data_IF_482750064764
#
_entry.id   IF_482750064764
#
_cell.length_a   1.000
_cell.length_b   1.000
_cell.length_c   1.000
_cell.angle_alpha   90.00
_cell.angle_beta   90.00
_cell.angle_gamma   90.00
#
_symmetry.space_group_name_H-M   'P 1'
#
loop_
_entity.id
_entity.type
_entity.pdbx_description
1 polymer ?
#
# COMPACT_ATOMS: atom_id res chain seq x y z
N UNK A 1 -2.73 -12.80 -11.31
CA UNK A 1 -3.62 -11.93 -11.47
C UNK A 1 -3.79 -10.36 -11.00
N UNK A 2 -4.16 -9.49 -11.87
CA UNK A 2 -4.55 -8.06 -11.73
C UNK A 2 -5.72 -7.05 -11.59
N UNK A 3 -5.64 -6.90 -10.03
CA UNK A 3 -6.64 -6.07 -9.59
C UNK A 3 -6.37 -4.82 -10.18
N UNK A 4 -7.40 -3.91 -10.15
CA UNK A 4 -6.79 -2.28 -10.17
C UNK A 4 -8.34 -1.56 -9.61
N UNK A 5 -7.96 -0.75 -8.35
CA UNK A 5 -9.13 -0.12 -7.89
C UNK A 5 -8.86 1.44 -8.24
N UNK A 6 -10.27 2.29 -8.74
CA UNK A 6 -9.97 3.33 -8.53
C UNK A 6 -11.56 3.79 -8.53
N UNK A 7 -11.61 5.48 -7.75
CA UNK A 7 -12.86 6.21 -7.90
C UNK A 7 -13.44 6.72 -9.09
N UNK A 8 -12.28 6.75 -9.97
CA UNK A 8 -12.57 8.03 -10.71
C UNK A 8 -12.24 7.80 -12.22
N UNK A 9 -11.49 6.85 -12.51
CA UNK A 9 -11.09 6.51 -14.12
C UNK A 9 -11.45 4.57 -13.95
N UNK A 10 -11.52 4.41 -15.24
CA UNK A 10 -11.52 3.00 -15.38
C UNK A 10 -10.27 3.24 -16.15
N UNK A 11 -9.62 1.53 -16.23
CA UNK A 11 -8.12 1.16 -16.72
C UNK A 11 -8.30 1.45 -17.96
N UNK A 12 -7.57 1.51 -18.89
CA UNK A 12 -6.99 2.21 -19.53
C UNK A 12 -7.44 1.16 -20.61
N UNK A 13 -7.40 1.05 -22.06
CA UNK A 13 -7.80 -0.04 -23.12
C UNK A 13 -6.53 -1.36 -23.29
N UNK A 14 -4.94 -0.32 -22.80
CA UNK A 14 -3.84 -1.18 -22.59
C UNK A 14 -3.70 -1.89 -21.47
N UNK A 15 -4.04 -1.17 -20.72
CA UNK A 15 -4.03 -1.90 -19.19
C UNK A 15 -4.61 -2.97 -19.14
N UNK A 16 -3.83 -4.37 -18.94
CA UNK A 16 -3.76 -6.12 -18.63
C UNK A 16 -4.60 -5.51 -17.16
N UNK A 17 -5.95 -6.07 -17.00
CA UNK A 17 -6.58 -6.10 -15.91
C UNK A 17 -7.99 -7.06 -15.87
N UNK A 18 -7.39 -7.97 -14.54
CA UNK A 18 -7.99 -9.09 -14.41
C UNK A 18 -9.41 -8.61 -13.43
N UNK A 19 -9.80 -7.76 -12.64
CA UNK A 19 -10.38 -7.76 -12.31
C UNK A 19 -10.57 -5.95 -11.80
N UNK A 20 -11.33 -4.97 -11.81
CA UNK A 20 -11.43 -3.40 -11.49
C UNK A 20 -12.84 -3.14 -10.87
N UNK A 21 -12.41 -2.77 -9.97
CA UNK A 21 -13.32 -2.34 -8.39
C UNK A 21 -13.60 -0.51 -8.81
N UNK A 22 -14.47 -0.38 -8.95
CA UNK A 22 -14.85 1.07 -9.11
C UNK A 22 -15.94 1.47 -7.75
N UNK A 23 -15.88 2.23 -7.33
CA UNK A 23 -16.18 3.09 -6.61
C UNK A 23 -16.81 2.29 -5.23
N UNK A 24 -16.19 1.41 -4.97
CA UNK A 24 -16.13 0.20 -3.94
C UNK A 24 -16.70 1.27 -2.62
N UNK A 25 -17.77 0.65 -1.76
CA UNK A 25 -18.18 1.12 -0.35
C UNK A 25 -17.17 1.01 0.66
N UNK A 26 -16.53 2.00 1.28
CA UNK A 26 -15.60 2.12 2.37
C UNK A 26 -15.26 0.79 2.92
N UNK A 27 -16.15 0.11 3.61
CA UNK A 27 -16.31 -0.89 4.20
C UNK A 27 -15.95 -2.48 3.57
N UNK A 28 -15.83 -1.78 2.29
CA UNK A 28 -15.65 -3.00 1.31
C UNK A 28 -14.06 -3.02 1.05
N UNK A 29 -13.32 -1.95 1.11
CA UNK A 29 -11.86 -1.88 0.88
C UNK A 29 -11.24 -2.62 1.41
N UNK A 30 -11.31 -3.14 2.61
CA UNK A 30 -10.18 -4.52 3.22
C UNK A 30 -10.61 -5.45 2.62
N UNK A 31 -11.84 -5.67 1.99
CA UNK A 31 -11.30 -7.01 1.42
C UNK A 31 -11.37 -6.89 0.70
N UNK A 32 -11.22 -6.52 -0.52
CA UNK A 32 -10.46 -5.91 -1.95
C UNK A 32 -8.75 -6.21 -1.44
N UNK A 33 -7.93 -5.41 -0.53
CA UNK A 33 -6.45 -5.74 -0.25
C UNK A 33 -6.47 -7.06 0.09
N UNK A 34 -7.60 -7.54 1.17
CA UNK A 34 -7.32 -8.54 1.78
C UNK A 34 -7.03 -9.95 0.64
N UNK A 35 -7.81 -9.64 -0.94
CA UNK A 35 -7.68 -10.67 -1.75
C UNK A 35 -6.26 -10.59 -2.46
N UNK A 36 -5.71 -9.85 -2.32
CA UNK A 36 -4.35 -8.91 -3.14
C UNK A 36 -2.97 -9.24 -2.35
N UNK A 37 -2.07 -9.67 -2.91
CA UNK A 37 -1.02 -10.28 -2.20
C UNK A 37 0.22 -9.05 -1.99
N UNK A 38 0.15 -8.07 -3.20
CA UNK A 38 1.15 -7.35 -3.58
C UNK A 38 0.39 -5.94 -3.85
N UNK A 39 0.36 -4.60 -3.29
CA UNK A 39 0.06 -3.20 -3.68
C UNK A 39 1.25 -2.72 -4.49
N UNK A 40 0.70 -2.23 -6.21
CA UNK A 40 1.56 -1.32 -6.68
C UNK A 40 1.02 0.41 -6.36
N UNK A 41 1.65 0.99 -6.22
CA UNK A 41 0.99 2.62 -5.76
C UNK A 41 2.15 2.92 -6.11
N UNK A 42 1.92 3.89 -7.66
CA UNK A 42 2.70 4.84 -8.86
C UNK A 42 2.70 6.52 -8.25
N UNK A 43 1.78 6.85 -7.24
CA UNK A 43 1.12 8.37 -7.20
C UNK A 43 2.65 8.69 -6.34
N UNK A 44 2.81 10.00 -7.12
CA UNK A 44 4.18 10.79 -6.92
C UNK A 44 3.82 12.39 -5.89
N UNK A 45 3.07 12.58 -5.35
CA UNK A 45 1.82 13.44 -4.62
C UNK A 45 0.90 12.83 -3.62
N UNK A 46 0.69 12.81 -2.72
CA UNK A 46 -0.04 12.70 -1.75
C UNK A 46 0.27 13.78 -0.49
N UNK A 47 -0.80 14.68 -0.15
CA UNK A 47 -1.10 14.50 1.41
C UNK A 47 -0.67 13.37 2.70
N UNK A 48 -1.44 12.33 2.57
CA UNK A 48 -1.10 10.78 3.30
C UNK A 48 -1.69 9.90 2.73
N UNK A 49 -1.34 9.09 2.49
CA UNK A 49 -1.22 7.60 1.94
C UNK A 49 -1.81 6.64 2.64
N UNK A 50 -2.89 6.25 2.69
CA UNK A 50 -3.92 5.26 3.10
C UNK A 50 -3.72 3.74 2.80
N UNK A 51 -3.75 3.60 1.00
CA UNK A 51 -3.33 2.61 0.48
C UNK A 51 -2.47 1.16 1.18
N UNK A 52 -1.09 1.79 1.48
CA UNK A 52 0.02 1.25 1.98
C UNK A 52 -0.46 0.75 3.31
N UNK A 53 -1.16 1.60 4.26
CA UNK A 53 -1.49 1.22 5.12
C UNK A 53 -2.95 0.14 5.66
N UNK A 54 -3.81 0.21 4.14
CA UNK A 54 -4.51 -0.14 4.25
C UNK A 54 -4.33 -1.75 3.94
N UNK A 55 -3.27 -2.21 3.20
CA UNK A 55 -2.57 -3.38 2.31
C UNK A 55 -1.67 -4.11 3.74
N UNK A 56 -0.99 -2.92 4.91
CA UNK A 56 -0.61 -3.68 5.23
C UNK A 56 -1.15 -3.98 6.82
N UNK A 57 -2.48 -3.60 7.20
CA UNK A 57 -3.52 -4.15 7.93
C UNK A 57 -3.97 -5.60 7.59
N UNK A 58 -4.10 -5.68 6.45
CA UNK A 58 -4.99 -7.18 5.60
C UNK A 58 -3.11 -8.01 5.31
N UNK A 59 -2.23 -7.64 6.05
CA UNK A 59 -1.12 -8.59 5.28
C UNK A 59 -1.04 -8.60 4.39
N UNK A 60 -0.91 -8.13 3.39
CA UNK A 60 0.12 -7.79 2.33
C UNK A 60 1.29 -7.11 1.90
N UNK A 61 1.75 -6.83 0.87
CA UNK A 61 3.46 -5.83 1.14
C UNK A 61 2.92 -4.74 -0.02
N UNK A 62 3.93 -3.74 0.04
CA UNK A 62 3.39 -2.50 -0.89
C UNK A 62 4.91 -2.86 -1.59
N UNK A 63 5.17 -1.88 -3.16
CA UNK A 63 6.27 -1.36 -3.63
C UNK A 63 5.69 0.02 -4.35
N UNK A 64 6.49 0.78 -3.81
CA UNK A 64 5.44 2.11 -3.68
C UNK A 64 6.69 3.20 -4.45
N UNK A 65 5.90 4.30 -4.82
CA UNK A 65 7.42 5.28 -5.22
C UNK A 65 7.01 6.42 -3.93
N UNK A 66 8.12 6.76 -3.17
CA UNK A 66 8.28 7.52 -1.88
C UNK A 66 7.69 8.67 -2.36
N UNK A 67 7.02 9.41 -1.29
CA UNK A 67 6.89 10.91 -1.65
C UNK A 67 6.15 11.14 -0.54
N UNK A 68 6.08 12.74 -0.22
CA UNK A 68 5.59 13.69 1.04
C UNK A 68 4.83 13.00 2.00
N UNK A 69 3.43 12.34 1.33
CA UNK A 69 2.42 11.43 1.99
C UNK A 69 3.02 9.72 2.36
N UNK A 70 4.25 9.80 2.24
CA UNK A 70 4.16 8.21 2.74
C UNK A 70 4.95 8.13 3.22
N UNK A 71 6.18 8.58 3.09
CA UNK A 71 7.25 8.51 3.67
C UNK A 71 7.25 8.60 5.17
N UNK A 72 6.21 9.41 6.19
CA UNK A 72 6.74 9.92 6.91
C UNK A 72 6.52 8.31 7.91
N UNK A 73 5.67 7.10 7.28
CA UNK A 73 5.23 5.84 8.09
C UNK A 73 6.26 4.23 6.76
N UNK A 74 6.46 4.62 5.98
CA UNK A 74 6.72 3.84 4.46
C UNK A 74 8.35 4.29 4.90
N UNK A 75 9.01 3.18 5.33
CA UNK A 75 10.42 2.24 5.30
C UNK A 75 11.04 1.42 4.38
N UNK A 76 11.76 1.69 3.71
CA UNK A 76 12.44 0.69 2.46
C UNK A 76 12.68 -0.37 3.35
N UNK A 77 12.92 -1.49 2.85
CA UNK A 77 13.47 -2.81 2.72
C UNK A 77 12.45 -3.14 4.57
N UNK A 78 11.51 -2.44 5.00
CA UNK A 78 11.53 -2.83 6.28
C UNK A 78 10.10 -3.02 5.94
N UNK A 79 8.91 -2.08 5.42
CA UNK A 79 7.40 -2.31 5.73
C UNK A 79 6.91 -2.44 4.41
N UNK A 80 7.69 -2.27 3.47
CA UNK A 80 7.15 -1.94 1.84
C UNK A 80 8.95 -1.80 0.95
N UNK A 81 8.82 -1.78 -0.52
CA UNK A 81 10.01 -1.69 -1.25
C UNK A 81 9.64 -0.30 -1.85
N UNK A 82 10.82 0.68 -2.28
CA UNK A 82 10.46 1.94 -2.85
C UNK A 82 10.89 1.43 -4.29
N UNK A 83 10.64 2.05 -5.18
CA UNK A 83 11.25 2.10 -6.26
C UNK A 83 11.08 3.92 -6.72
N UNK A 84 11.99 4.36 -7.67
CA UNK A 84 12.02 5.86 -8.31
C UNK A 84 10.93 5.84 -9.37
N UNK A 85 10.44 7.04 -9.28
CA UNK A 85 9.31 7.81 -10.33
C UNK A 85 9.77 7.49 -11.52
N UNK A 86 9.12 6.65 -12.51
CA UNK A 86 9.23 6.79 -13.95
C UNK A 86 10.00 4.90 -13.72
N UNK A 87 11.12 4.71 -13.34
CA UNK A 87 11.81 3.80 -12.92
C UNK A 87 11.04 2.17 -13.13
N UNK A 88 10.31 1.93 -14.63
CA UNK A 88 9.50 0.75 -14.30
C UNK A 88 10.20 -0.12 -14.11
N UNK A 89 11.86 -0.51 -15.02
CA UNK A 89 12.47 -1.67 -14.51
C UNK A 89 12.39 -1.94 -12.90
N UNK A 90 12.84 -1.00 -12.31
CA UNK A 90 13.20 -0.95 -10.32
C UNK A 90 12.09 -1.51 -9.80
N UNK A 91 10.38 -0.57 -10.84
CA UNK A 91 9.27 -1.26 -10.05
C UNK A 91 9.18 -2.73 -10.25
N UNK A 92 9.42 -3.70 -11.33
CA UNK A 92 9.07 -4.88 -11.56
C UNK A 92 9.90 -5.60 -10.85
N UNK A 93 11.51 -5.01 -10.74
CA UNK A 93 12.37 -6.04 -10.09
C UNK A 93 11.88 -6.32 -8.51
N UNK A 94 11.64 -4.95 -7.75
CA UNK A 94 11.01 -4.86 -6.87
C UNK A 94 9.52 -6.17 -6.81
N UNK A 95 8.65 -5.66 -7.56
CA UNK A 95 7.67 -7.22 -7.49
C UNK A 95 8.22 -8.64 -7.35
N UNK A 96 9.35 -8.96 -8.42
CA UNK A 96 10.02 -9.92 -8.90
C UNK A 96 10.47 -10.37 -7.19
N UNK A 97 11.44 -9.46 -6.85
CA UNK A 97 12.03 -9.58 -4.99
C UNK A 97 11.07 -10.39 -4.19
N UNK A 98 9.90 -9.56 -4.18
CA UNK A 98 8.87 -10.14 -3.37
C UNK A 98 7.92 -11.55 -3.66
N UNK A 99 7.78 -11.97 -4.90
CA UNK A 99 7.29 -13.16 -5.45
C UNK A 99 8.59 -13.98 -4.96
N UNK A 100 9.97 -13.73 -5.53
CA UNK A 100 10.49 -14.94 -4.98
C UNK A 100 11.30 -15.07 -3.88
N UNK A 101 11.30 -13.92 -2.92
CA UNK A 101 12.17 -14.07 -1.52
C UNK A 101 11.12 -13.71 -1.11
N UNK A 102 10.71 -15.16 -0.01
CA UNK A 102 9.63 -15.76 1.19
C UNK A 102 10.04 -14.65 2.22
N UNK A 103 11.62 -14.75 2.44
CA UNK A 103 11.64 -14.51 3.98
C UNK A 103 11.90 -13.15 3.97
N UNK A 104 12.08 -12.15 2.85
CA UNK A 104 11.92 -10.92 2.59
C UNK A 104 10.40 -10.19 2.78
N UNK A 105 9.16 -11.22 2.00
CA UNK A 105 8.30 -10.77 1.96
C UNK A 105 7.25 -10.87 4.06
N UNK A 106 7.73 -12.68 3.86
CA UNK A 106 7.30 -12.69 5.76
C UNK A 106 8.02 -11.27 6.70
N UNK A 107 9.24 -10.87 6.38
CA UNK A 107 9.67 -9.76 7.44
C UNK A 107 8.91 -8.43 6.92
N UNK A 108 8.45 -8.17 5.52
CA UNK A 108 7.95 -7.01 5.35
C UNK A 108 6.48 -7.13 5.67
N UNK A 109 5.77 -7.93 5.95
CA UNK A 109 4.55 -8.22 6.13
C UNK A 109 4.89 -7.92 7.85
N UNK A 110 5.51 -8.42 8.32
CA UNK A 110 4.98 -8.58 10.21
C UNK A 110 5.68 -7.21 10.65
N UNK A 111 6.66 -6.39 9.36
CA UNK A 111 6.69 -4.63 10.07
C UNK A 111 5.35 -4.05 9.66
N UNK A 112 5.12 -3.91 8.44
CA UNK A 112 3.70 -3.54 8.30
C UNK A 112 2.84 -3.47 9.14
N UNK A 113 2.44 -4.66 9.62
CA UNK A 113 1.32 -4.85 10.17
C UNK A 113 1.39 -4.55 11.57
N UNK A 114 2.58 -4.17 12.19
CA UNK A 114 3.16 -3.52 12.94
C UNK A 114 2.92 -1.98 12.74
N UNK A 115 3.77 -1.14 11.86
CA UNK A 115 3.49 0.05 10.85
C UNK A 115 1.81 0.15 11.04
N UNK A 116 0.62 -0.77 10.61
CA UNK A 116 -0.33 -0.44 10.51
C UNK A 116 -0.98 -0.31 11.91
N UNK A 117 -0.79 -1.11 13.22
CA UNK A 117 -1.00 -1.16 14.11
C UNK A 117 -0.67 -0.10 15.22
N UNK A 118 0.00 0.65 14.97
CA UNK A 118 0.56 2.65 15.21
C UNK A 118 -0.44 3.09 15.06
N UNK A 119 -0.94 2.96 13.47
CA UNK A 119 -1.84 4.04 13.48
C UNK A 119 -3.67 3.89 13.26
N UNK A 120 -3.69 3.07 13.79
CA UNK A 120 -5.18 2.41 14.26
C UNK A 120 -6.04 3.76 15.00
N UNK A 121 -6.95 4.10 14.92
CA UNK A 121 -8.09 5.23 14.88
C UNK A 121 -7.64 5.53 16.52
N UNK A 122 -8.11 3.97 17.45
CA UNK A 122 -8.01 4.45 18.67
C UNK A 122 -6.95 4.60 19.43
N UNK A 123 -5.64 4.43 18.71
CA UNK A 123 -4.43 5.22 19.36
C UNK A 123 -4.06 6.79 18.81
N UNK A 124 -4.37 6.82 17.79
CA UNK A 124 -4.38 8.10 17.23
C UNK A 124 -5.48 9.31 18.09
N UNK A 125 -6.88 8.57 17.78
CA UNK A 125 -7.94 8.79 19.15
C UNK A 125 -7.54 10.16 20.19
N UNK A 126 -6.71 9.38 20.97
CA UNK A 126 -6.28 9.89 22.37
C UNK A 126 -4.95 10.96 22.19
N UNK A 127 -4.54 10.68 21.30
CA UNK A 127 -2.83 11.30 20.53
C UNK A 127 -3.66 12.70 20.44
N UNK A 128 -4.59 12.93 19.28
CA UNK A 128 -5.37 13.96 19.17
C UNK A 128 -5.96 14.83 20.62
N UNK A 129 -6.67 14.24 21.44
CA UNK A 129 -7.24 14.43 22.20
C UNK A 129 -6.40 15.33 23.45
N UNK A 130 -5.37 14.79 23.53
CA UNK A 130 -3.93 14.98 24.18
C UNK A 130 -3.57 16.35 24.07
N UNK A 131 -3.63 16.69 22.84
CA UNK A 131 -2.91 18.20 21.84
C UNK A 131 -3.87 19.20 22.22
N UNK A 132 -5.11 18.78 22.89
CA UNK A 132 -6.11 20.02 23.07
C UNK A 132 -6.43 19.80 24.26
N UNK A 133 -5.77 19.79 25.32
CA UNK A 133 -5.91 20.12 26.76
C UNK A 133 -4.77 20.52 26.93
#
# INVERSE_FOLDING_TARGET
EISYLSYRKEPKDWYRVDRFYNRIAPEKVGEVYASCDILIKTSIVESFSYPPLEMMATGGVSVVVPNGGNVEYLKDDYNCLFYRQGDIDAGVAAVEKLLNDKKLRDKIIKNGQKTAQAYQWSKLEQRIVDIYK
#
